data_IF_665602132402
#
_entry.id   IF_665602132402
#
_cell.length_a   1.000
_cell.length_b   1.000
_cell.length_c   1.000
_cell.angle_alpha   90.00
_cell.angle_beta   90.00
_cell.angle_gamma   90.00
#
_symmetry.space_group_name_H-M   'P 1'
#
loop_
_entity.id
_entity.type
_entity.pdbx_description
1 polymer ?
#
# COMPACT_ATOMS: atom_id res chain seq x y z
N UNK A 1 -27.21 54.32 10.43
CA UNK A 1 -27.40 53.34 11.09
C UNK A 1 -28.14 51.64 10.07
N UNK A 2 -28.59 51.84 9.42
CA UNK A 2 -29.28 50.82 8.39
C UNK A 2 -28.26 50.00 7.27
N UNK A 3 -27.97 51.31 6.75
CA UNK A 3 -26.80 51.22 5.84
C UNK A 3 -25.79 50.39 5.95
N UNK A 4 -25.20 50.69 7.16
CA UNK A 4 -23.85 49.57 7.51
C UNK A 4 -24.36 48.06 7.87
N UNK A 5 -25.50 47.84 7.91
CA UNK A 5 -26.27 46.42 8.19
C UNK A 5 -26.60 45.70 6.78
N UNK A 6 -26.65 46.69 6.02
CA UNK A 6 -26.96 45.85 4.55
C UNK A 6 -25.62 45.34 3.64
N UNK A 7 -24.45 46.09 4.21
CA UNK A 7 -22.98 45.96 3.44
C UNK A 7 -22.88 44.95 4.62
N UNK A 8 -22.15 44.92 5.79
CA UNK A 8 -21.78 44.16 6.80
C UNK A 8 -22.38 42.70 6.77
N UNK A 9 -23.51 42.08 6.59
CA UNK A 9 -24.31 41.42 6.58
C UNK A 9 -23.90 40.00 5.67
N UNK A 10 -23.88 40.76 4.49
CA UNK A 10 -23.44 40.09 2.84
C UNK A 10 -21.90 39.78 3.02
N UNK A 11 -21.04 40.65 3.72
CA UNK A 11 -19.60 40.82 3.91
C UNK A 11 -18.90 39.59 4.83
N UNK A 12 -19.86 39.28 5.75
CA UNK A 12 -19.48 38.34 6.91
C UNK A 12 -19.98 36.90 6.41
N UNK A 13 -21.25 36.67 5.76
CA UNK A 13 -21.48 35.48 4.90
C UNK A 13 -20.91 34.58 4.19
N UNK A 14 -20.08 36.07 3.53
CA UNK A 14 -19.11 35.54 2.08
C UNK A 14 -17.73 34.84 2.96
N UNK A 15 -17.48 35.90 4.32
CA UNK A 15 -16.12 35.48 4.45
C UNK A 15 -16.56 34.12 5.44
N UNK A 16 -17.54 33.51 6.04
CA UNK A 16 -18.03 32.64 6.83
C UNK A 16 -17.89 31.10 6.06
N UNK A 17 -18.81 31.43 4.60
CA UNK A 17 -18.23 30.47 3.34
C UNK A 17 -17.20 30.40 2.95
N UNK A 18 -16.42 31.08 2.44
CA UNK A 18 -15.18 30.76 2.32
C UNK A 18 -13.96 30.02 3.83
N UNK A 19 -14.24 30.61 4.71
CA UNK A 19 -13.68 29.72 5.40
C UNK A 19 -14.25 28.04 6.14
N UNK A 20 -15.32 27.99 5.55
CA UNK A 20 -16.07 27.03 5.74
C UNK A 20 -15.57 25.74 4.37
N UNK A 21 -15.33 26.73 3.14
CA UNK A 21 -14.75 25.70 1.95
C UNK A 21 -13.26 25.38 2.57
N UNK A 22 -12.88 26.50 3.12
CA UNK A 22 -11.26 26.36 3.49
C UNK A 22 -11.12 25.09 4.20
N UNK A 23 -11.59 25.30 5.27
CA UNK A 23 -12.03 24.21 6.15
C UNK A 23 -11.87 22.83 6.05
N UNK A 24 -13.03 22.49 4.91
CA UNK A 24 -13.60 21.36 4.03
C UNK A 24 -11.98 20.92 3.42
N UNK A 25 -11.35 21.92 2.92
CA UNK A 25 -10.44 21.41 2.01
C UNK A 25 -9.37 21.07 2.62
N UNK A 26 -8.79 21.66 3.56
CA UNK A 26 -7.97 21.50 4.71
C UNK A 26 -8.25 20.30 5.09
N UNK A 27 -9.90 19.72 5.52
CA UNK A 27 -10.33 18.56 6.18
C UNK A 27 -9.99 17.23 5.35
N UNK A 28 -10.19 17.05 3.88
CA UNK A 28 -10.21 16.57 2.82
C UNK A 28 -7.88 16.13 2.65
N UNK A 29 -7.52 17.43 2.79
CA UNK A 29 -6.05 17.10 2.27
C UNK A 29 -5.53 16.07 3.46
N UNK A 30 -6.00 15.75 4.59
CA UNK A 30 -5.28 15.32 5.99
C UNK A 30 -5.00 13.94 5.46
N UNK A 31 -6.12 13.28 4.91
CA UNK A 31 -4.96 11.75 4.97
C UNK A 31 -4.43 11.79 3.83
N UNK A 32 -4.29 12.22 3.24
CA UNK A 32 -3.63 12.49 2.12
C UNK A 32 -2.10 12.75 3.10
N UNK A 33 -1.93 13.68 3.53
CA UNK A 33 -0.81 13.85 4.76
C UNK A 33 -0.32 13.16 5.38
N UNK A 34 -1.22 12.50 5.67
CA UNK A 34 -1.02 11.62 7.16
C UNK A 34 -0.95 10.22 6.24
N UNK A 35 -0.63 9.79 4.74
CA UNK A 35 -0.08 8.49 4.79
C UNK A 35 1.73 8.49 4.46
N UNK A 36 1.70 7.99 5.48
CA UNK A 36 3.22 7.93 5.94
C UNK A 36 3.59 6.22 5.65
N UNK A 37 3.70 5.80 4.48
CA UNK A 37 3.57 4.12 4.28
C UNK A 37 5.58 4.11 4.29
N UNK A 38 5.51 3.45 5.67
CA UNK A 38 6.65 3.00 6.13
C UNK A 38 7.20 1.68 5.59
N UNK A 39 7.58 1.87 4.29
CA UNK A 39 7.54 0.84 2.95
C UNK A 39 9.42 0.21 3.19
N UNK A 40 9.00 -1.23 3.26
CA UNK A 40 10.23 -1.56 3.58
C UNK A 40 10.47 -2.64 2.43
N UNK A 41 11.85 -3.25 2.46
CA UNK A 41 12.10 -4.47 1.35
C UNK A 41 12.16 -5.87 2.45
N UNK A 42 11.26 -6.47 2.18
CA UNK A 42 10.91 -8.35 2.54
C UNK A 42 11.15 -8.95 1.33
N UNK A 43 11.72 -10.30 2.30
CA UNK A 43 12.32 -11.14 1.09
C UNK A 43 11.39 -12.40 1.66
N UNK A 44 10.81 -13.08 1.34
CA UNK A 44 10.07 -13.83 0.93
C UNK A 44 10.09 -15.18 0.75
N UNK A 45 10.90 -16.84 1.50
CA UNK A 45 11.21 -17.65 0.97
C UNK A 45 10.10 -18.79 0.95
N UNK A 46 10.20 -19.98 -0.11
CA UNK A 46 9.35 -20.80 -0.08
C UNK A 46 9.73 -22.28 0.24
N UNK A 47 11.27 -22.07 0.32
CA UNK A 47 12.08 -23.42 0.11
C UNK A 47 12.68 -23.78 -1.00
N UNK A 48 13.30 -24.65 -1.50
CA UNK A 48 13.98 -25.43 -2.51
C UNK A 48 12.29 -26.12 -3.20
N UNK A 49 13.00 -25.94 -4.42
CA UNK A 49 12.09 -26.38 -5.44
C UNK A 49 13.01 -27.72 -6.53
N UNK A 50 12.20 -28.93 -6.77
CA UNK A 50 13.03 -29.93 -7.29
C UNK A 50 13.27 -30.09 -9.18
N UNK A 51 13.17 -28.15 -9.59
CA UNK A 51 13.25 -28.17 -10.75
C UNK A 51 12.06 -28.80 -11.45
N UNK A 52 11.48 -29.57 -11.09
CA UNK A 52 9.78 -29.89 -11.39
C UNK A 52 9.11 -29.07 -11.59
N UNK A 53 8.69 -27.53 -11.35
CA UNK A 53 8.07 -26.72 -11.75
C UNK A 53 8.55 -25.49 -12.80
N UNK A 54 7.72 -25.71 -14.08
CA UNK A 54 8.28 -24.15 -14.81
C UNK A 54 8.42 -23.13 -14.41
N UNK A 55 9.08 -22.17 -14.88
CA UNK A 55 9.56 -20.95 -13.93
C UNK A 55 8.92 -19.63 -14.63
N UNK A 56 7.95 -20.30 -15.30
CA UNK A 56 6.52 -18.89 -15.49
C UNK A 56 5.65 -19.48 -14.22
N UNK A 57 5.43 -20.33 -13.87
CA UNK A 57 4.62 -21.33 -12.65
C UNK A 57 5.23 -20.67 -11.66
N UNK A 58 6.25 -20.61 -10.89
CA UNK A 58 6.51 -19.92 -9.86
C UNK A 58 6.70 -18.45 -9.99
N UNK A 59 6.65 -17.88 -11.25
CA UNK A 59 6.55 -16.26 -10.97
C UNK A 59 5.27 -15.71 -11.18
N UNK A 60 4.23 -16.60 -11.68
CA UNK A 60 2.65 -16.59 -11.53
C UNK A 60 2.27 -16.59 -9.74
N UNK A 61 3.09 -17.97 -9.39
CA UNK A 61 2.66 -17.55 -8.05
C UNK A 61 3.43 -16.74 -6.89
N UNK A 62 4.34 -15.76 -7.21
CA UNK A 62 5.18 -15.06 -6.43
C UNK A 62 3.72 -13.70 -6.56
N UNK A 63 3.24 -13.87 -8.22
CA UNK A 63 3.03 -12.62 -8.58
C UNK A 63 1.16 -12.30 -7.64
N UNK A 64 0.97 -14.00 -7.57
CA UNK A 64 -0.76 -13.88 -7.20
C UNK A 64 -0.67 -13.63 -5.37
N UNK A 65 0.50 -13.83 -4.56
CA UNK A 65 0.98 -13.97 -3.46
C UNK A 65 0.67 -12.36 -3.57
N UNK A 66 1.88 -11.45 -3.63
CA UNK A 66 1.77 -9.99 -4.13
C UNK A 66 0.23 -9.13 -4.40
N UNK A 67 -0.41 -9.65 -5.07
CA UNK A 67 -1.69 -9.32 -5.69
C UNK A 67 -3.02 -9.74 -4.08
N UNK A 68 -2.41 -10.61 -3.62
CA UNK A 68 -3.49 -10.63 -2.47
C UNK A 68 -3.16 -9.98 -1.28
N UNK A 69 -2.12 -9.21 -0.94
CA UNK A 69 -2.13 -8.15 -0.26
C UNK A 69 -1.92 -6.59 -0.64
N UNK A 70 -1.63 -6.66 -1.86
CA UNK A 70 -1.68 -4.88 -2.52
C UNK A 70 -2.80 -4.37 -3.41
N UNK A 71 -3.17 -3.28 -3.34
CA UNK A 71 -4.30 -2.94 -3.42
C UNK A 71 -4.98 -2.83 -5.05
N UNK A 72 -4.11 -2.94 -6.16
CA UNK A 72 -3.91 -3.41 -7.53
C UNK A 72 -3.04 -4.19 -8.49
N UNK A 73 -3.19 -4.97 -9.42
CA UNK A 73 -2.29 -5.32 -10.13
C UNK A 73 -1.00 -4.71 -10.56
N UNK A 74 -0.93 -3.65 -10.77
CA UNK A 74 0.04 -1.98 -11.18
C UNK A 74 1.02 -2.17 -9.52
N UNK A 75 0.27 -2.26 -8.28
CA UNK A 75 0.58 -2.13 -7.10
C UNK A 75 1.73 -3.58 -7.16
N UNK A 76 1.05 -4.69 -7.47
CA UNK A 76 1.54 -5.79 -7.02
C UNK A 76 3.02 -6.10 -8.11
N UNK A 77 2.78 -5.46 -9.06
CA UNK A 77 3.79 -5.59 -10.03
C UNK A 77 5.02 -4.47 -9.94
N UNK A 78 4.59 -3.64 -8.72
CA UNK A 78 6.01 -2.00 -9.30
C UNK A 78 6.85 -3.09 -7.70
N UNK A 79 6.14 -3.42 -6.88
CA UNK A 79 6.32 -3.78 -5.59
C UNK A 79 7.35 -4.94 -5.43
N UNK A 80 7.23 -5.65 -6.58
CA UNK A 80 8.53 -6.84 -6.67
C UNK A 80 9.48 -6.35 -7.19
N UNK A 81 10.51 -6.44 -6.19
CA UNK A 81 11.86 -6.08 -6.94
C UNK A 81 12.71 -7.28 -7.23
N UNK A 82 12.12 -8.84 -7.16
CA UNK A 82 13.13 -9.73 -7.54
C UNK A 82 12.51 -11.53 -7.33
N UNK A 83 12.49 -11.95 -8.50
CA UNK A 83 11.75 -13.15 -8.04
C UNK A 83 13.14 -14.38 -8.44
N UNK A 84 12.94 -14.91 -7.19
CA UNK A 84 14.11 -16.17 -6.94
C UNK A 84 13.78 -17.52 -7.75
N UNK A 85 13.66 -17.84 -8.53
CA UNK A 85 13.28 -19.47 -9.59
C UNK A 85 13.99 -20.39 -9.67
N UNK A 86 15.11 -20.19 -9.54
CA UNK A 86 16.52 -21.49 -9.64
C UNK A 86 16.32 -22.26 -8.47
N UNK A 87 17.68 -22.19 -7.77
CA UNK A 87 17.90 -22.87 -6.84
C UNK A 87 17.27 -22.46 -5.15
N UNK A 88 16.39 -21.67 -5.07
CA UNK A 88 15.42 -21.04 -3.86
C UNK A 88 14.03 -20.78 -5.00
N UNK A 89 13.11 -21.18 -4.18
CA UNK A 89 11.89 -20.49 -4.57
C UNK A 89 11.49 -19.61 -3.08
N UNK A 90 11.36 -18.26 -3.57
CA UNK A 90 10.91 -16.89 -3.31
C UNK A 90 10.95 -15.57 -4.18
N UNK A 91 11.13 -14.70 -3.52
CA UNK A 91 11.05 -13.19 -3.65
C UNK A 91 11.04 -12.14 -2.70
N UNK A 92 11.79 -11.16 -3.67
CA UNK A 92 11.67 -9.57 -3.14
C UNK A 92 10.90 -8.61 -3.50
N UNK A 93 10.16 -7.96 -2.51
CA UNK A 93 9.21 -6.82 -2.28
C UNK A 93 9.02 -5.94 -1.67
N UNK A 94 8.42 -4.76 -1.83
CA UNK A 94 8.46 -3.96 -1.06
C UNK A 94 7.22 -3.71 -0.53
N UNK A 95 7.50 -3.85 1.07
CA UNK A 95 5.48 -3.96 1.42
C UNK A 95 5.80 -3.14 2.98
N UNK A 96 4.79 -2.47 3.22
CA UNK A 96 4.02 -1.92 4.33
C UNK A 96 4.42 -3.12 5.42
N UNK A 97 4.74 -2.80 6.81
CA UNK A 97 4.83 -3.60 7.37
C UNK A 97 2.97 -4.61 8.10
N UNK A 98 1.69 -3.62 7.32
CA UNK A 98 0.85 -4.05 7.32
C UNK A 98 0.40 -5.93 6.62
N UNK A 99 1.23 -5.09 5.27
CA UNK A 99 1.35 -5.84 4.07
C UNK A 99 2.08 -7.20 4.02
N UNK A 100 2.98 -6.87 4.68
CA UNK A 100 4.29 -7.94 5.46
C UNK A 100 2.99 -9.20 6.37
N UNK A 101 2.89 -8.49 7.29
CA UNK A 101 2.18 -9.36 8.20
C UNK A 101 0.96 -10.21 8.12
N UNK A 102 -0.19 -9.30 6.80
CA UNK A 102 -0.93 -10.54 6.57
C UNK A 102 -0.69 -11.19 5.10
N UNK A 103 0.42 -10.74 4.62
CA UNK A 103 1.63 -12.19 3.73
C UNK A 103 2.13 -12.85 4.65
N UNK A 104 2.54 -12.63 5.91
CA UNK A 104 2.32 -14.18 6.57
C UNK A 104 1.44 -14.59 6.89
N UNK A 105 0.46 -13.90 7.58
CA UNK A 105 -0.49 -15.50 7.64
C UNK A 105 -1.19 -16.05 6.30
N UNK A 106 -1.26 -15.37 5.07
CA UNK A 106 -1.41 -16.05 3.93
C UNK A 106 -0.65 -17.04 3.39
N UNK A 107 0.69 -16.96 3.84
CA UNK A 107 1.85 -18.03 3.52
C UNK A 107 1.74 -19.08 4.63
N UNK A 108 1.90 -19.07 5.69
CA UNK A 108 1.53 -20.11 7.12
C UNK A 108 0.40 -20.88 6.63
N UNK A 109 -0.91 -20.60 6.08
CA UNK A 109 -1.90 -21.38 5.57
C UNK A 109 -0.78 -22.31 4.60
N UNK A 110 -0.52 -22.02 3.65
CA UNK A 110 -0.32 -23.28 3.10
C UNK A 110 1.65 -24.13 3.17
N UNK A 111 2.27 -24.23 2.06
CA UNK A 111 3.60 -25.40 2.84
C UNK A 111 4.45 -24.37 2.73
N UNK A 112 4.54 -23.08 2.75
CA UNK A 112 6.27 -22.32 2.97
C UNK A 112 5.96 -21.67 4.22
N UNK A 113 7.59 -20.69 4.60
CA UNK A 113 7.79 -20.38 5.35
C UNK A 113 8.46 -18.88 5.63
N UNK A 114 7.47 -18.28 6.21
CA UNK A 114 8.12 -16.46 5.85
C UNK A 114 9.49 -16.50 6.66
N UNK A 115 10.05 -16.22 6.27
CA UNK A 115 11.89 -15.29 6.47
C UNK A 115 11.94 -14.04 6.30
N UNK A 116 11.28 -13.14 7.16
CA UNK A 116 11.30 -11.90 7.02
C UNK A 116 12.52 -11.13 7.56
N UNK A 117 13.45 -10.90 6.39
CA UNK A 117 14.86 -10.29 6.66
C UNK A 117 14.45 -8.68 6.26
N UNK A 118 14.40 -7.90 7.58
CA UNK A 118 14.64 -6.52 7.62
C UNK A 118 15.99 -6.39 6.60
N UNK A 119 16.23 -5.63 6.09
CA UNK A 119 17.55 -4.53 5.60
C UNK A 119 16.88 -2.81 6.06
#
# INVERSE_FOLDING_TARGET
>A
MLLLRIIIRPLFLTLTMIQLHTALFFFLLLPILASCDDEKVYIVYFGEHKGDKELQEIEDTHHSYLLSVKKSEEDAKSSLLYSYKYSINGFAAVLSPDEASKLSDCIQQGPGSFLGYQR
#
